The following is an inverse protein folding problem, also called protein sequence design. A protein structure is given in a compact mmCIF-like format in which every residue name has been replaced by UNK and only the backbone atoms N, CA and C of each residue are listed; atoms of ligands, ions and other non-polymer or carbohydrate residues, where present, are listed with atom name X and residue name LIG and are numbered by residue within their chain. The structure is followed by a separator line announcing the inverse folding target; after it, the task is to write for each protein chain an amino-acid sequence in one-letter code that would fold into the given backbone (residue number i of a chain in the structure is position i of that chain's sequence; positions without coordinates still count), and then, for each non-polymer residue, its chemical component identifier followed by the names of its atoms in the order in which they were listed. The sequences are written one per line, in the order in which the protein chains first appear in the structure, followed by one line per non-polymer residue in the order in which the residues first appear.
data_IF_925697667748
#
_entry.id   IF_925697667748
#
_cell.length_a   1.000
_cell.length_b   1.000
_cell.length_c   1.000
_cell.angle_alpha   90.00
_cell.angle_beta   90.00
_cell.angle_gamma   90.00
#
_symmetry.space_group_name_H-M   'P 1'
#
loop_
_entity.id
_entity.type
_entity.pdbx_description
1 polymer ?
#
# COMPACT_ATOMS: atom_id res chain seq x y z
N UNK A 1 -60.55 -23.20 25.93
CA UNK A 1 -58.81 -24.48 26.35
C UNK A 1 -57.90 -23.70 25.34
N UNK A 2 -57.20 -23.20 25.67
CA UNK A 2 -56.06 -22.62 24.36
C UNK A 2 -54.65 -23.61 25.03
N UNK A 3 -54.44 -24.38 24.52
CA UNK A 3 -52.72 -25.50 24.43
C UNK A 3 -51.55 -24.02 24.72
N UNK A 4 -50.94 -23.95 25.72
CA UNK A 4 -49.72 -23.21 25.84
C UNK A 4 -48.80 -23.64 24.95
N UNK A 5 -48.24 -23.64 23.47
CA UNK A 5 -46.73 -24.39 23.40
C UNK A 5 -45.65 -23.70 24.09
N UNK A 6 -45.36 -24.68 24.83
CA UNK A 6 -43.75 -24.13 25.42
C UNK A 6 -42.56 -24.60 24.21
N UNK A 7 -42.25 -22.57 23.99
CA UNK A 7 -40.92 -22.83 23.08
C UNK A 7 -39.77 -23.71 23.88
N UNK A 8 -38.67 -24.62 23.51
CA UNK A 8 -37.92 -24.90 24.16
C UNK A 8 -36.94 -23.97 23.92
N UNK A 9 -35.92 -23.43 24.77
CA UNK A 9 -35.01 -22.48 25.00
C UNK A 9 -33.88 -23.35 23.86
N UNK A 10 -33.06 -23.33 23.22
CA UNK A 10 -31.80 -24.00 22.57
C UNK A 10 -30.96 -23.92 23.89
N UNK A 11 -30.18 -25.10 23.87
CA UNK A 11 -29.67 -25.40 25.19
C UNK A 11 -28.05 -24.62 24.94
N UNK A 12 -27.66 -24.48 25.99
CA UNK A 12 -26.36 -23.57 26.26
C UNK A 12 -24.99 -24.43 25.78
N UNK A 13 -24.50 -24.86 24.36
CA UNK A 13 -23.32 -25.60 23.86
C UNK A 13 -22.32 -24.60 25.06
N UNK A 14 -21.66 -25.78 25.16
CA UNK A 14 -20.67 -26.28 25.94
C UNK A 14 -19.27 -25.43 25.66
N UNK A 15 -18.77 -25.24 26.18
CA UNK A 15 -17.27 -24.04 25.61
C UNK A 15 -16.28 -25.00 25.37
N UNK A 16 -16.41 -25.53 24.04
CA UNK A 16 -15.70 -26.36 23.51
C UNK A 16 -15.18 -25.24 21.94
N UNK A 17 -14.00 -25.29 22.09
CA UNK A 17 -13.08 -23.99 21.29
C UNK A 17 -14.16 -23.37 20.02
N UNK A 18 -14.49 -21.89 20.01
CA UNK A 18 -15.11 -21.33 19.11
C UNK A 18 -14.01 -21.77 18.08
N UNK A 19 -14.03 -22.11 17.00
CA UNK A 19 -13.55 -21.43 15.57
C UNK A 19 -13.40 -19.90 15.77
N UNK A 20 -11.92 -19.47 15.19
CA UNK A 20 -12.04 -18.25 15.26
C UNK A 20 -12.82 -17.50 14.36
N UNK A 21 -13.47 -16.42 14.68
CA UNK A 21 -14.54 -16.34 13.43
C UNK A 21 -13.54 -15.33 12.35
N UNK A 22 -14.28 -15.28 11.20
CA UNK A 22 -13.34 -14.44 10.24
C UNK A 22 -12.98 -13.24 10.63
N UNK A 23 -13.47 -12.76 11.23
CA UNK A 23 -13.35 -11.05 11.86
C UNK A 23 -11.80 -11.30 13.02
N UNK A 24 -11.87 -12.05 13.68
CA UNK A 24 -10.98 -12.86 14.75
C UNK A 24 -9.46 -12.80 14.45
N UNK A 25 -9.86 -13.94 13.11
CA UNK A 25 -8.72 -14.07 12.12
C UNK A 25 -8.39 -12.64 11.30
N UNK A 26 -8.96 -11.82 10.43
CA UNK A 26 -8.79 -10.81 9.83
C UNK A 26 -7.85 -9.76 10.93
N UNK A 27 -8.20 -9.70 11.69
CA UNK A 27 -7.83 -8.76 12.83
C UNK A 27 -6.49 -9.35 13.23
N UNK A 28 -6.36 -10.44 13.79
CA UNK A 28 -4.59 -11.42 14.45
C UNK A 28 -3.69 -11.00 12.67
N UNK A 29 -4.22 -11.33 11.81
CA UNK A 29 -3.56 -11.47 10.26
C UNK A 29 -3.00 -9.71 10.16
N UNK A 30 -3.81 -8.54 10.51
CA UNK A 30 -3.54 -7.38 10.40
C UNK A 30 -2.07 -7.05 11.70
N UNK A 31 -2.32 -7.58 13.24
CA UNK A 31 -1.87 -7.56 14.08
C UNK A 31 -0.36 -8.10 14.26
N UNK A 32 -0.34 -9.90 13.34
CA UNK A 32 1.15 -10.26 12.85
C UNK A 32 1.58 -9.31 12.21
N UNK A 33 0.53 -8.73 10.44
CA UNK A 33 1.92 -7.90 9.89
C UNK A 33 2.39 -6.47 10.26
N UNK A 34 1.59 -6.05 11.12
CA UNK A 34 2.04 -5.08 12.59
C UNK A 34 3.52 -4.92 12.86
N UNK A 35 3.55 -6.33 13.71
CA UNK A 35 4.32 -6.80 15.15
C UNK A 35 5.90 -7.20 13.98
N UNK A 36 5.59 -7.69 12.86
CA UNK A 36 6.11 -8.17 11.46
C UNK A 36 7.11 -7.39 11.05
N UNK A 37 6.19 -5.90 10.45
CA UNK A 37 7.02 -4.60 10.14
C UNK A 37 7.75 -4.04 11.42
N UNK A 38 7.24 -3.89 12.55
CA UNK A 38 7.94 -3.38 13.72
C UNK A 38 9.33 -3.71 14.12
N UNK A 39 9.68 -4.92 13.94
CA UNK A 39 10.88 -5.76 14.29
C UNK A 39 11.36 -6.35 12.61
N UNK A 40 11.34 -6.56 11.47
CA UNK A 40 11.82 -6.58 10.60
C UNK A 40 12.16 -5.24 9.64
N UNK A 41 11.37 -4.18 10.06
CA UNK A 41 11.53 -3.01 9.25
C UNK A 41 12.16 -1.74 9.25
N UNK A 42 12.58 -1.35 11.03
CA UNK A 42 13.32 -0.85 11.56
C UNK A 42 14.16 -0.05 11.36
N UNK A 43 15.06 -0.99 10.80
CA UNK A 43 16.67 -0.52 9.87
C UNK A 43 15.66 0.53 8.62
N UNK A 44 15.25 -0.07 8.07
CA UNK A 44 14.81 0.52 6.72
C UNK A 44 14.18 1.51 6.82
N UNK A 45 12.89 1.81 7.99
CA UNK A 45 11.92 3.01 8.40
C UNK A 45 12.85 3.86 9.05
N UNK A 46 13.99 3.57 9.27
CA UNK A 46 14.83 4.97 9.90
C UNK A 46 15.66 5.56 8.68
N UNK A 47 16.49 4.80 7.89
CA UNK A 47 16.82 5.25 6.77
C UNK A 47 15.75 6.03 5.54
N UNK A 48 14.55 5.22 6.07
CA UNK A 48 13.61 6.27 5.09
C UNK A 48 13.41 7.40 5.49
N UNK A 49 13.00 7.90 7.09
CA UNK A 49 12.86 9.22 7.17
C UNK A 49 14.01 9.64 7.49
N UNK A 50 15.47 9.28 7.70
CA UNK A 50 16.60 10.24 7.37
C UNK A 50 16.56 10.83 5.94
N UNK A 51 16.08 10.09 4.78
CA UNK A 51 15.65 10.61 3.31
C UNK A 51 14.99 12.00 3.53
N UNK A 52 13.52 11.25 3.90
CA UNK A 52 12.64 12.24 3.91
C UNK A 52 13.22 13.74 4.57
N UNK A 53 14.13 13.37 5.86
CA UNK A 53 14.33 14.65 6.41
C UNK A 53 15.06 15.49 5.86
N UNK A 54 15.88 14.64 5.15
CA UNK A 54 17.23 15.61 4.26
C UNK A 54 16.03 16.26 3.22
N UNK A 55 15.59 15.89 2.34
CA UNK A 55 14.30 16.84 1.86
C UNK A 55 13.58 17.72 2.35
N UNK A 56 13.39 17.85 3.68
CA UNK A 56 12.58 18.60 4.05
C UNK A 56 13.60 20.14 4.87
N UNK A 57 14.72 19.29 5.07
CA UNK A 57 15.98 20.37 5.22
C UNK A 57 16.31 21.03 4.35
N UNK A 58 16.52 20.29 3.08
CA UNK A 58 16.63 21.75 1.70
C UNK A 58 15.31 22.14 1.14
N UNK A 59 14.08 22.19 1.68
CA UNK A 59 13.14 23.29 1.06
C UNK A 59 12.53 22.20 0.42
N UNK A 60 12.98 20.97 -0.11
CA UNK A 60 11.47 19.63 -0.99
C UNK A 60 10.58 19.43 -0.47
N UNK A 61 10.17 19.11 -1.69
CA UNK A 61 8.26 18.38 -0.86
C UNK A 61 8.57 17.11 -1.28
N UNK A 62 7.68 16.41 -0.04
CA UNK A 62 7.62 14.61 -0.40
C UNK A 62 6.78 14.17 -1.66
N UNK A 63 6.76 13.61 -2.66
CA UNK A 63 6.26 13.76 -3.59
C UNK A 63 5.92 12.08 -3.75
N UNK A 64 4.25 11.72 -3.00
CA UNK A 64 3.90 10.65 -3.31
C UNK A 64 3.01 10.27 -3.97
N UNK A 65 2.98 9.36 -4.68
CA UNK A 65 2.43 8.55 -6.02
C UNK A 65 2.17 6.96 -5.33
N UNK A 66 0.92 6.67 -6.21
CA UNK A 66 -0.14 5.89 -5.75
C UNK A 66 -0.62 4.92 -7.09
N UNK A 67 -0.88 4.07 -7.35
CA UNK A 67 -2.25 3.61 -8.36
C UNK A 67 -3.23 3.14 -7.60
N UNK A 68 -4.40 2.84 -8.37
CA UNK A 68 -5.37 1.66 -7.72
C UNK A 68 -5.43 2.28 -6.12
N UNK A 69 -6.12 1.04 -5.39
CA UNK A 69 -5.97 1.54 -3.82
C UNK A 69 -4.50 2.25 -3.43
N UNK A 70 -3.46 2.11 -3.86
CA UNK A 70 -2.31 2.89 -3.31
C UNK A 70 -2.01 4.10 -3.40
N UNK A 71 -3.12 4.93 -4.06
CA UNK A 71 -3.42 5.84 -3.97
C UNK A 71 -4.07 6.74 -3.04
N UNK A 72 -4.97 6.04 -2.37
CA UNK A 72 -5.56 6.06 -0.70
C UNK A 72 -4.58 6.28 0.22
N UNK A 73 -3.20 5.56 0.21
CA UNK A 73 -1.87 5.90 1.21
C UNK A 73 -1.59 6.87 1.01
N UNK A 74 -1.42 7.84 -0.19
CA UNK A 74 -0.63 8.76 -0.95
C UNK A 74 -1.78 10.05 -0.09
N UNK A 75 -2.92 9.72 -0.32
CA UNK A 75 -4.19 10.98 0.13
C UNK A 75 -3.95 11.03 1.81
N UNK A 76 -3.32 9.92 2.63
CA UNK A 76 -3.80 9.62 3.60
C UNK A 76 -2.12 11.00 4.78
N UNK A 77 -1.58 11.28 3.85
CA UNK A 77 -0.48 11.83 4.13
C UNK A 77 -0.31 13.10 3.54
N UNK A 78 -1.30 13.34 3.00
CA UNK A 78 -1.93 15.52 2.04
C UNK A 78 -2.42 15.77 3.44
N UNK A 79 -2.39 17.17 3.22
CA UNK A 79 -3.25 17.64 3.44
C UNK A 79 -4.03 17.62 4.91
N UNK A 80 -3.51 16.75 6.18
CA UNK A 80 -4.39 16.37 7.02
C UNK A 80 -3.84 17.01 8.41
N UNK A 81 -4.76 17.22 9.45
CA UNK A 81 -4.62 17.80 10.62
C UNK A 81 -3.41 16.48 11.60
N UNK A 82 -2.51 17.20 11.64
CA UNK A 82 -1.37 16.18 12.43
C UNK A 82 -0.21 15.77 11.29
N UNK A 83 -0.28 16.36 10.06
CA UNK A 83 0.60 15.63 8.77
C UNK A 83 1.20 16.91 8.58
N UNK A 84 2.70 16.24 7.89
CA UNK A 84 3.52 17.04 7.42
C UNK A 84 2.82 18.45 6.29
N UNK A 85 3.30 19.83 6.08
CA UNK A 85 2.75 20.48 5.07
C UNK A 85 3.72 19.97 3.96
N UNK A 86 4.66 19.90 3.70
CA UNK A 86 5.27 20.52 2.17
C UNK A 86 5.27 18.34 1.61
N UNK A 87 4.32 17.73 1.80
CA UNK A 87 3.74 16.90 0.74
C UNK A 87 2.36 17.20 -0.26
N UNK A 88 2.76 16.32 -1.20
CA UNK A 88 2.51 16.18 -2.60
C UNK A 88 1.66 14.89 -2.82
N UNK A 89 0.89 14.72 -2.98
CA UNK A 89 -0.22 13.34 -3.25
C UNK A 89 -0.27 13.92 -4.74
N UNK A 90 0.28 12.72 -5.89
CA UNK A 90 -0.17 12.92 -7.10
C UNK A 90 -0.78 12.42 -7.56
N UNK A 91 -2.30 12.84 -7.65
CA UNK A 91 -3.68 11.96 -7.41
C UNK A 91 -4.50 12.34 -8.92
N UNK A 92 -3.60 12.34 -9.63
CA UNK A 92 -4.12 12.03 -11.38
C UNK A 92 -5.59 10.98 -11.34
N UNK A 93 -6.40 11.61 -12.34
CA UNK A 93 -7.67 11.11 -12.60
C UNK A 93 -6.96 9.99 -12.60
N UNK A 94 -6.69 9.55 -13.53
CA UNK A 94 -6.41 8.62 -15.00
C UNK A 94 -6.10 7.22 -14.01
N UNK A 95 -5.35 7.22 -13.00
CA UNK A 95 -4.67 6.48 -11.94
C UNK A 95 -5.49 6.13 -10.99
N UNK A 96 -5.95 7.11 -10.04
CA UNK A 96 -6.36 6.98 -9.26
C UNK A 96 -8.15 6.39 -9.41
N UNK A 97 -8.64 5.34 -7.91
CA UNK A 97 -10.60 4.71 -8.36
C UNK A 97 -11.58 5.84 -8.61
N UNK A 98 -11.10 7.16 -8.04
CA UNK A 98 -12.70 8.28 -8.44
C UNK A 98 -12.65 8.38 -9.81
N UNK A 99 -11.51 8.45 -10.29
CA UNK A 99 -11.71 8.46 -12.41
C UNK A 99 -12.03 7.21 -12.78
N UNK A 100 -12.49 6.10 -11.90
CA UNK A 100 -12.68 4.38 -12.48
C UNK A 100 -11.93 3.24 -12.45
N UNK A 101 -12.34 2.23 -12.08
CA UNK A 101 -11.27 1.27 -11.24
C UNK A 101 -10.76 0.45 -12.43
N UNK A 102 -11.40 0.41 -13.60
CA UNK A 102 -10.97 -0.37 -15.08
C UNK A 102 -9.76 0.77 -15.51
N UNK A 103 -9.96 1.92 -15.88
CA UNK A 103 -9.21 3.12 -15.98
C UNK A 103 -8.29 2.98 -15.57
N UNK A 104 -8.53 3.05 -13.85
CA UNK A 104 -7.19 3.23 -13.24
C UNK A 104 -5.94 1.82 -13.65
N UNK A 105 -6.52 0.52 -13.46
CA UNK A 105 -6.04 -0.31 -13.78
C UNK A 105 -5.34 -0.49 -15.20
N UNK A 106 -6.19 -0.52 -16.12
CA UNK A 106 -5.67 -0.32 -17.94
C UNK A 106 -4.38 0.78 -18.15
N UNK A 107 -4.64 1.88 -17.28
CA UNK A 107 -3.87 3.18 -17.11
C UNK A 107 -2.25 2.63 -16.57
N UNK A 108 -2.53 2.47 -15.14
CA UNK A 108 -1.27 1.39 -14.39
C UNK A 108 -0.51 0.05 -15.34
N UNK A 109 -1.36 -0.31 -16.26
CA UNK A 109 -0.13 -1.16 -17.08
C UNK A 109 0.07 -0.64 -18.37
N UNK A 110 -0.40 0.18 -19.06
CA UNK A 110 0.64 1.15 -19.54
C UNK A 110 1.60 2.05 -19.56
N UNK A 111 2.50 1.75 -20.27
CA UNK A 111 3.82 1.98 -20.44
C UNK A 111 3.89 3.40 -21.06
N UNK A 112 4.49 4.65 -20.07
CA UNK A 112 4.43 5.56 -20.61
C UNK A 112 3.41 6.90 -19.55
N UNK A 113 2.40 6.19 -18.73
CA UNK A 113 1.78 6.36 -18.38
C UNK A 113 2.40 7.66 -17.19
N UNK A 114 2.99 6.85 -16.90
CA UNK A 114 3.89 7.64 -15.46
C UNK A 114 4.24 9.23 -15.83
N UNK A 115 4.55 9.33 -17.48
CA UNK A 115 5.36 10.46 -17.29
C UNK A 115 4.15 11.20 -17.86
N UNK A 116 3.22 11.02 -18.78
CA UNK A 116 1.87 12.06 -18.46
C UNK A 116 1.51 12.35 -17.21
N UNK A 117 1.47 11.61 -16.40
CA UNK A 117 1.06 11.90 -15.12
C UNK A 117 1.84 12.85 -14.40
N UNK A 118 3.32 12.65 -14.83
CA UNK A 118 4.50 13.44 -13.96
C UNK A 118 4.44 15.03 -14.59
N UNK A 119 4.02 14.92 -16.00
CA UNK A 119 3.90 16.81 -16.89
C UNK A 119 3.11 17.35 -15.87
N UNK A 120 2.64 16.62 -14.90
CA UNK A 120 1.35 17.85 -14.26
C UNK A 120 1.81 18.34 -13.12
N UNK A 121 3.28 17.87 -12.34
CA UNK A 121 3.97 18.31 -11.27
C UNK A 121 5.35 18.14 -11.79
N UNK A 122 5.62 19.89 -10.60
CA UNK A 122 6.89 20.05 -10.27
C UNK A 122 7.38 19.13 -9.67
N UNK A 123 8.51 18.18 -10.27
CA UNK A 123 9.37 17.31 -9.31
C UNK A 123 11.14 18.20 -9.60
N UNK A 124 11.34 18.10 -8.65
CA UNK A 124 12.67 18.75 -8.33
C UNK A 124 13.85 18.52 -7.50
N UNK A 125 14.92 18.25 -8.12
CA UNK A 125 16.05 17.56 -7.22
C UNK A 125 16.08 17.58 -6.03
N UNK A 126 15.44 18.30 -4.98
CA UNK A 126 15.59 18.74 -3.72
C UNK A 126 14.31 17.58 -3.45
N UNK A 127 13.32 17.84 -3.71
CA UNK A 127 12.67 16.41 -3.49
C UNK A 127 12.65 15.08 -3.31
N UNK A 128 12.00 14.47 -2.55
CA UNK A 128 11.84 13.00 -2.21
C UNK A 128 10.65 12.17 -2.48
N UNK A 129 11.00 11.21 -3.15
CA UNK A 129 9.71 10.23 -3.63
C UNK A 129 9.02 9.38 -2.81
N UNK A 130 7.75 9.02 -2.71
CA UNK A 130 7.17 7.91 -2.17
C UNK A 130 6.67 7.43 -3.40
N UNK A 131 7.17 5.91 -3.54
CA UNK A 131 6.15 5.55 -4.59
C UNK A 131 5.47 3.98 -4.01
N UNK A 132 4.48 3.79 -3.86
CA UNK A 132 3.27 3.26 -3.38
C UNK A 132 2.81 2.23 -4.27
N UNK A 133 2.99 0.71 -4.25
CA UNK A 133 2.60 0.04 -5.28
C UNK A 133 2.94 -1.63 -4.56
N UNK A 134 1.78 -2.19 -3.87
CA UNK A 134 2.06 -3.60 -3.32
C UNK A 134 2.72 -4.43 -4.64
N UNK A 135 2.32 -4.69 -5.84
CA UNK A 135 2.78 -5.50 -6.57
C UNK A 135 3.91 -5.19 -7.42
N UNK A 136 4.52 -3.84 -7.09
CA UNK A 136 5.79 -3.33 -7.78
C UNK A 136 6.27 -3.21 -8.99
N UNK A 137 5.30 -4.19 -10.01
CA UNK A 137 5.88 -4.71 -11.24
C UNK A 137 4.52 -4.18 -12.31
N UNK A 138 3.98 -3.58 -11.80
CA UNK A 138 3.31 -2.45 -13.11
C UNK A 138 3.85 -1.27 -13.52
N UNK A 139 3.80 -1.23 -14.99
CA UNK A 139 4.60 0.03 -15.71
C UNK A 139 4.55 1.73 -14.75
N UNK A 140 3.41 2.01 -14.48
CA UNK A 140 3.34 2.97 -14.12
C UNK A 140 4.04 3.49 -12.63
N UNK A 141 3.69 2.82 -11.68
CA UNK A 141 4.85 2.72 -10.36
C UNK A 141 6.59 2.65 -10.73
N UNK A 142 6.67 1.71 -11.51
CA UNK A 142 8.24 1.52 -11.88
C UNK A 142 8.70 2.74 -11.83
N UNK A 143 8.12 3.13 -13.59
CA UNK A 143 9.02 4.32 -14.20
C UNK A 143 8.33 5.86 -13.83
N UNK A 144 7.61 5.94 -12.86
CA UNK A 144 7.41 6.94 -11.95
C UNK A 144 8.89 6.77 -10.35
N UNK A 145 9.04 5.89 -10.67
CA UNK A 145 9.97 6.03 -9.52
C UNK A 145 11.20 5.93 -10.49
N UNK A 146 11.78 5.47 -11.61
CA UNK A 146 12.32 5.93 -12.59
C UNK A 146 12.41 7.65 -12.66
N UNK A 147 11.54 8.12 -13.03
CA UNK A 147 11.48 9.73 -13.48
C UNK A 147 12.25 10.81 -11.93
N UNK A 148 11.68 9.93 -10.92
CA UNK A 148 11.93 11.04 -9.85
C UNK A 148 13.05 10.85 -9.71
N UNK A 149 13.98 9.02 -9.65
CA UNK A 149 15.77 9.33 -9.55
C UNK A 149 16.41 10.23 -10.46
N UNK A 150 15.75 9.93 -12.06
CA UNK A 150 16.40 10.89 -13.14
C UNK A 150 16.08 11.97 -12.82
N UNK A 151 15.33 12.79 -12.08
CA UNK A 151 15.55 13.97 -11.89
C UNK A 151 16.48 14.21 -10.53
N UNK A 152 16.70 13.39 -9.85
CA UNK A 152 18.15 13.03 -8.47
C UNK A 152 17.58 13.34 -7.82
N UNK A 153 15.75 12.70 -7.41
CA UNK A 153 15.31 12.84 -5.88
C UNK A 153 15.72 11.36 -5.72
N UNK A 154 15.53 11.01 -4.13
CA UNK A 154 15.62 10.09 -3.09
C UNK A 154 14.40 9.62 -3.43
N UNK A 155 14.25 7.98 -3.43
CA UNK A 155 12.72 7.34 -3.80
C UNK A 155 13.05 6.42 -2.43
N UNK A 156 11.96 6.13 -2.25
CA UNK A 156 11.46 5.24 -0.90
C UNK A 156 9.98 4.25 -1.78
N UNK A 157 10.26 3.36 -1.72
CA UNK A 157 9.11 2.48 -1.92
C UNK A 157 8.25 1.58 -0.93
N UNK A 158 6.95 1.85 -0.74
CA UNK A 158 6.19 1.04 -0.18
C UNK A 158 5.47 -0.07 -1.04
N UNK A 159 6.16 -1.30 -0.65
CA UNK A 159 5.78 -2.21 -1.52
C UNK A 159 5.34 -4.17 -0.30
N UNK A 160 5.17 -4.69 -1.16
CA UNK A 160 5.14 -6.17 -0.57
C UNK A 160 6.09 -7.00 -1.11
N UNK A 161 7.50 -7.21 -0.59
CA UNK A 161 8.54 -8.09 -1.31
C UNK A 161 7.46 -9.35 -1.74
N UNK A 162 6.83 -9.57 -1.25
CA UNK A 162 6.79 -11.67 -1.53
C UNK A 162 5.79 -11.32 -2.27
N UNK A 163 4.77 -10.60 -2.62
CA UNK A 163 3.99 -10.12 -3.99
C UNK A 163 4.79 -10.10 -5.08
N UNK A 164 5.38 -8.79 -4.68
CA UNK A 164 6.45 -8.86 -6.12
C UNK A 164 7.52 -9.44 -6.55
N UNK A 165 7.78 -10.18 -5.74
CA UNK A 165 8.80 -11.69 -6.10
C UNK A 165 8.02 -12.65 -6.58
N UNK A 166 6.86 -12.95 -6.34
CA UNK A 166 5.89 -14.16 -6.51
C UNK A 166 5.99 -14.38 -8.18
N UNK A 167 5.96 -13.29 -9.07
CA UNK A 167 5.83 -13.77 -10.40
C UNK A 167 6.65 -12.93 -11.09
N UNK A 168 7.01 -13.51 -11.76
CA UNK A 168 8.31 -13.18 -13.34
C UNK A 168 8.20 -11.19 -13.18
N UNK A 169 9.27 -10.77 -13.52
CA UNK A 169 9.27 -9.45 -13.97
C UNK A 169 8.61 -9.58 -15.36
N UNK A 170 7.61 -7.91 -14.94
CA UNK A 170 6.80 -7.70 -16.58
C UNK A 170 7.88 -6.96 -17.30
N UNK A 171 7.33 -6.73 -18.73
CA UNK A 171 8.90 -6.13 -19.77
C UNK A 171 7.90 -5.38 -20.78
N UNK A 172 7.29 -3.98 -21.13
CA UNK A 172 7.98 -3.44 -19.75
C UNK A 172 7.23 -3.50 -18.48
N UNK A 173 7.85 -3.17 -17.52
CA UNK A 173 9.54 -2.13 -17.34
C UNK A 173 10.34 -3.04 -17.04
N UNK A 174 10.93 -3.81 -17.65
CA UNK A 174 11.91 -4.76 -17.34
C UNK A 174 12.88 -4.76 -16.26
N UNK A 175 11.95 -4.12 -14.81
CA UNK A 175 12.68 -4.44 -13.75
C UNK A 175 11.19 -4.21 -12.39
N UNK A 176 11.40 -4.26 -11.33
CA UNK A 176 10.39 -4.23 -10.34
C UNK A 176 10.79 -2.82 -9.53
N UNK A 177 9.54 -2.24 -8.45
CA UNK A 177 10.01 -1.09 -8.05
C UNK A 177 11.13 -1.36 -6.92
N UNK A 178 10.90 -2.28 -6.43
CA UNK A 178 12.10 -2.57 -5.00
C UNK A 178 13.76 -2.37 -5.64
N UNK A 179 13.76 -2.84 -7.31
CA UNK A 179 14.97 -2.75 -7.91
C UNK A 179 15.25 -1.56 -8.13
N UNK A 180 14.64 -0.36 -7.96
CA UNK A 180 14.99 1.00 -8.57
C UNK A 180 14.98 1.92 -7.28
N UNK A 181 14.11 1.50 -6.23
CA UNK A 181 14.35 2.81 -5.12
C UNK A 181 15.50 2.38 -4.42
N UNK A 182 15.76 3.51 -3.44
CA UNK A 182 17.07 3.68 -2.63
C UNK A 182 16.72 2.58 -1.31
N UNK A 183 15.14 3.21 -1.11
CA UNK A 183 15.09 2.06 0.60
C UNK A 183 13.77 1.41 -0.17
N UNK A 184 13.84 0.41 0.49
CA UNK A 184 12.24 -0.45 0.16
C UNK A 184 11.68 -0.58 1.92
N UNK A 185 10.39 -0.71 2.20
CA UNK A 185 9.43 -0.64 3.10
C UNK A 185 8.78 -1.95 2.72
N UNK A 186 8.88 -2.95 3.46
CA UNK A 186 8.29 -4.32 3.01
C UNK A 186 6.83 -3.66 3.99
N UNK A 187 5.50 -4.21 3.07
CA UNK A 187 4.10 -4.15 3.96
C UNK A 187 4.33 -5.90 4.07
N UNK A 188 4.57 -6.91 4.11
CA UNK A 188 4.59 -7.86 3.99
C UNK A 188 3.36 -8.73 3.83
N UNK A 189 2.37 -7.93 3.16
CA UNK A 189 1.07 -8.64 2.69
C UNK A 189 1.58 -9.90 1.47
N UNK A 190 0.44 -10.93 1.67
CA UNK A 190 0.98 -12.20 0.74
C UNK A 190 0.21 -11.35 -0.35
N UNK A 191 0.96 -12.66 -1.18
CA UNK A 191 0.56 -12.53 -3.02
C UNK A 191 -1.13 -12.28 -3.11
N UNK A 192 -1.60 -11.72 -4.24
CA UNK A 192 -2.61 -11.45 -4.22
C UNK A 192 -3.21 -10.47 -3.13
N UNK A 193 -2.55 -9.59 -2.04
CA UNK A 193 -3.10 -9.29 -0.68
C UNK A 193 -4.55 -9.71 0.08
N UNK A 194 -4.35 -10.79 -0.04
CA UNK A 194 -5.37 -11.71 0.87
C UNK A 194 -5.56 -12.83 1.63
N UNK A 195 -5.64 -12.46 2.79
CA UNK A 195 -5.06 -13.11 4.29
C UNK A 195 -5.99 -13.97 4.45
N UNK A 196 -7.77 -14.20 4.10
CA UNK A 196 -8.87 -14.88 4.46
C UNK A 196 -8.87 -15.81 3.58
N UNK A 197 -9.14 -17.52 3.74
CA UNK A 197 -9.65 -18.55 2.94
C UNK A 197 -11.08 -18.91 3.92
N UNK A 198 -12.10 -18.22 3.34
CA UNK A 198 -13.49 -18.10 3.94
C UNK A 198 -14.14 -19.67 3.15
N UNK A 199 -14.87 -20.22 4.14
CA UNK A 199 -15.30 -21.21 3.54
C UNK A 199 -16.78 -21.58 2.89
N UNK A 200 -16.68 -22.06 1.50
CA UNK A 200 -17.51 -21.05 0.87
C UNK A 200 -17.25 -19.97 0.05
N UNK A 201 -16.45 -19.45 -0.22
CA UNK A 201 -16.00 -18.42 -0.81
C UNK A 201 -14.75 -19.05 -1.84
N UNK A 202 -14.77 -18.60 -3.15
CA UNK A 202 -13.99 -19.44 -3.89
C UNK A 202 -12.60 -18.51 -3.81
N UNK A 203 -12.31 -17.47 -3.76
CA UNK A 203 -11.07 -16.94 -3.63
C UNK A 203 -11.02 -16.41 -2.52
N UNK A 204 -9.72 -16.07 -1.88
CA UNK A 204 -8.75 -15.63 -0.80
C UNK A 204 -9.68 -14.33 -0.91
N UNK A 205 -9.58 -13.38 0.54
CA UNK A 205 -10.15 -12.41 0.95
C UNK A 205 -9.52 -11.30 2.17
N UNK A 206 -9.67 -10.34 2.03
CA UNK A 206 -8.98 -9.63 3.68
C UNK A 206 -7.94 -9.41 2.95
N UNK A 207 -8.05 -7.80 2.45
CA UNK A 207 -6.61 -7.36 1.94
C UNK A 207 -6.29 -6.58 2.96
N UNK A 208 -4.88 -6.20 2.84
CA UNK A 208 -4.28 -5.88 4.30
C UNK A 208 -2.72 -4.66 3.93
N UNK A 209 -2.90 -4.25 2.50
CA UNK A 209 -1.60 -3.56 2.09
C UNK A 209 -2.05 -2.06 2.29
N UNK A 210 -3.64 -2.18 2.29
CA UNK A 210 -3.71 -0.77 2.79
C UNK A 210 -3.63 -0.06 4.06
N UNK A 211 -4.28 -1.02 4.78
CA UNK A 211 -4.21 -0.85 6.53
C UNK A 211 -2.21 -0.68 7.10
N UNK A 212 -1.53 -1.58 6.31
CA UNK A 212 -0.11 -1.75 6.40
C UNK A 212 0.29 -0.60 6.27
N UNK A 213 0.42 -0.09 4.87
CA UNK A 213 0.68 0.92 3.92
C UNK A 213 0.63 1.93 4.59
N UNK A 214 -0.79 2.96 5.40
CA UNK A 214 -1.49 3.53 6.33
C UNK A 214 -0.42 3.71 7.06
N UNK A 215 -0.15 3.10 7.64
CA UNK A 215 0.91 2.39 9.21
C UNK A 215 1.94 3.12 8.87
N UNK A 216 2.74 2.43 7.94
CA UNK A 216 4.52 3.10 7.29
C UNK A 216 4.35 4.59 6.94
N UNK A 217 2.95 4.98 6.38
CA UNK A 217 3.65 6.46 5.85
C UNK A 217 3.30 7.15 7.06
N UNK A 218 2.24 6.95 7.96
CA UNK A 218 2.60 7.73 9.34
C UNK A 218 3.49 7.66 10.45
N UNK A 219 4.37 6.23 10.23
CA UNK A 219 5.39 6.24 10.88
C UNK A 219 6.16 6.59 10.30
N UNK A 220 6.67 7.18 8.98
CA UNK A 220 7.59 8.12 8.41
C UNK A 220 7.55 9.52 8.62
N UNK A 221 6.42 9.94 9.01
CA UNK A 221 6.12 11.27 9.02
C UNK A 221 6.01 11.87 10.92
#
# INVERSE_FOLDING_TARGET
MREKTSVAHPARLAAGQREASAVDAYLAAVHRLLERFRTTQREALERAAELLAGCLHNDGVLQVFGTGHSHMIAEEVFVRAGGLIPVNAMLDTSVVLSGGAFRSTETERRPGAAAEVAAHYDLRPQDAGVVISNSGRNPAPVEMARLMKATGMPVVAITSVAHSTALPVLDPPGVRLLDVCDVVLDTGSAYGDACLQIKGVRHAVGPTSTVIGATIVQALI
#
